data_IF_848130122317
#
_entry.id   IF_848130122317
#
_cell.length_a   1.000
_cell.length_b   1.000
_cell.length_c   1.000
_cell.angle_alpha   90.00
_cell.angle_beta   90.00
_cell.angle_gamma   90.00
#
_symmetry.space_group_name_H-M   'P 1'
#
loop_
_entity.id
_entity.type
_entity.pdbx_description
1 polymer ?
#
# COMPACT_ATOMS: atom_id res chain seq x y z
N UNK A 1 56.60 33.66 -24.51
CA UNK A 1 56.36 31.94 -24.26
C UNK A 1 54.74 32.17 -24.80
N UNK A 2 54.01 32.39 -25.75
CA UNK A 2 52.82 32.01 -25.99
C UNK A 2 52.41 30.35 -25.60
N UNK A 3 51.45 31.10 -23.76
CA UNK A 3 50.95 29.40 -23.85
C UNK A 3 49.80 29.59 -24.51
N UNK A 4 49.62 28.45 -25.17
CA UNK A 4 48.01 28.39 -26.45
C UNK A 4 47.14 28.49 -26.04
N UNK A 5 46.32 29.32 -26.14
CA UNK A 5 44.58 29.02 -25.58
C UNK A 5 43.91 27.49 -25.31
N UNK A 6 44.62 27.02 -25.92
CA UNK A 6 43.79 25.80 -26.43
C UNK A 6 44.20 24.12 -24.86
N UNK A 7 45.85 24.75 -24.31
CA UNK A 7 46.50 24.24 -23.67
C UNK A 7 45.53 25.10 -22.45
N UNK A 8 45.42 26.03 -22.09
CA UNK A 8 44.61 26.29 -21.24
C UNK A 8 43.32 25.86 -20.54
N UNK A 9 42.66 26.14 -21.89
CA UNK A 9 41.50 25.02 -21.70
C UNK A 9 41.08 23.95 -21.56
N UNK A 10 42.40 22.81 -22.07
CA UNK A 10 42.60 21.65 -21.65
C UNK A 10 42.82 21.84 -20.12
N UNK A 11 43.46 22.32 -19.30
CA UNK A 11 44.08 22.53 -18.26
C UNK A 11 42.45 22.59 -17.31
N UNK A 12 41.70 23.63 -17.63
CA UNK A 12 40.47 24.04 -17.04
C UNK A 12 39.43 23.04 -17.22
N UNK A 13 39.58 22.38 -18.08
CA UNK A 13 38.47 20.71 -18.40
C UNK A 13 38.59 20.29 -17.47
N UNK A 14 40.32 19.80 -17.73
CA UNK A 14 40.72 18.61 -16.69
C UNK A 14 39.95 18.66 -15.39
N UNK A 15 40.92 20.11 -14.42
CA UNK A 15 40.26 20.43 -13.09
C UNK A 15 38.38 20.38 -12.92
N UNK A 16 37.93 20.70 -14.13
CA UNK A 16 36.64 21.08 -13.87
C UNK A 16 35.74 19.29 -13.69
N UNK A 17 36.72 18.69 -14.63
CA UNK A 17 36.26 17.07 -14.91
C UNK A 17 36.45 16.29 -13.20
N UNK A 18 37.41 16.76 -13.27
CA UNK A 18 38.20 16.04 -11.79
C UNK A 18 37.44 16.76 -10.72
N UNK A 19 36.95 17.95 -10.49
CA UNK A 19 36.03 18.85 -9.43
C UNK A 19 34.77 17.84 -9.68
N UNK A 20 34.28 17.46 -10.52
CA UNK A 20 33.10 16.82 -10.96
C UNK A 20 33.11 15.24 -10.42
N UNK A 21 33.78 14.59 -10.83
CA UNK A 21 34.48 13.30 -10.00
C UNK A 21 34.21 13.21 -8.69
N UNK A 22 35.07 14.40 -8.19
CA UNK A 22 35.10 14.55 -6.42
C UNK A 22 33.54 14.81 -6.02
N UNK A 23 33.00 15.73 -6.48
CA UNK A 23 31.36 16.39 -5.93
C UNK A 23 30.31 15.03 -6.09
N UNK A 24 30.99 14.07 -7.27
CA UNK A 24 30.04 12.93 -7.64
C UNK A 24 30.00 11.71 -6.39
N UNK A 25 31.50 11.53 -6.28
CA UNK A 25 32.17 10.91 -5.13
C UNK A 25 31.66 11.19 -3.65
N UNK A 26 31.84 12.53 -3.41
CA UNK A 26 31.07 13.23 -2.03
C UNK A 26 30.12 13.13 -1.96
N UNK A 27 29.09 13.00 -3.20
CA UNK A 27 27.59 13.08 -3.04
C UNK A 27 27.15 11.69 -3.01
N UNK A 28 27.80 10.82 -3.47
CA UNK A 28 27.80 9.43 -3.30
C UNK A 28 27.63 9.14 -1.83
N UNK A 29 26.69 9.17 -0.82
CA UNK A 29 26.06 8.58 0.20
C UNK A 29 25.94 6.65 0.16
N UNK A 30 27.26 6.28 -0.05
CA UNK A 30 27.26 5.29 0.58
C UNK A 30 26.32 4.81 1.11
N UNK A 31 24.99 4.23 1.37
CA UNK A 31 24.08 3.06 2.10
C UNK A 31 24.58 2.32 3.04
N UNK A 32 25.17 2.86 4.44
CA UNK A 32 25.73 1.79 5.49
C UNK A 32 25.09 0.60 5.58
N UNK A 33 25.42 -0.81 5.63
CA UNK A 33 25.08 -1.89 5.18
C UNK A 33 24.29 -2.05 6.45
N UNK A 34 23.15 -2.58 6.79
CA UNK A 34 22.46 -2.82 8.26
C UNK A 34 21.19 -1.55 7.81
N UNK A 35 20.75 -0.17 7.85
CA UNK A 35 19.81 0.73 8.21
C UNK A 35 18.73 -0.21 7.75
N UNK A 36 18.11 0.05 8.79
CA UNK A 36 16.52 -0.20 9.16
C UNK A 36 15.53 0.65 8.55
N UNK A 37 14.65 0.56 7.90
CA UNK A 37 13.74 1.60 7.18
C UNK A 37 12.28 1.72 7.43
N UNK A 38 11.82 2.12 8.01
CA UNK A 38 10.17 1.78 8.68
C UNK A 38 9.65 2.83 7.51
N UNK A 39 8.34 1.44 6.99
CA UNK A 39 8.22 2.60 5.92
C UNK A 39 6.51 2.77 5.91
N UNK A 40 5.81 3.38 7.70
CA UNK A 40 5.23 4.23 7.89
C UNK A 40 5.38 5.11 8.64
N UNK A 41 6.82 5.49 8.63
CA UNK A 41 7.43 6.67 8.21
C UNK A 41 7.42 7.57 7.10
N UNK A 42 7.25 6.98 5.80
CA UNK A 42 6.99 7.15 4.49
C UNK A 42 5.63 8.36 4.73
N UNK A 43 4.49 7.29 4.97
CA UNK A 43 3.02 7.61 5.34
C UNK A 43 3.49 9.00 6.03
N UNK A 44 3.98 9.20 7.33
CA UNK A 44 4.04 10.72 8.27
C UNK A 44 4.76 11.75 6.97
N UNK A 45 5.87 11.19 6.71
CA UNK A 45 6.19 12.52 5.76
C UNK A 45 5.47 12.93 4.07
N UNK A 46 4.63 11.99 3.57
CA UNK A 46 3.73 12.51 2.58
C UNK A 46 2.77 13.54 3.43
N UNK A 47 2.37 13.41 4.68
CA UNK A 47 1.80 14.15 5.44
C UNK A 47 2.01 15.30 6.22
N UNK A 48 3.19 15.43 6.38
CA UNK A 48 3.96 16.43 6.92
C UNK A 48 5.27 16.71 6.78
N UNK A 49 5.98 18.01 6.80
CA UNK A 49 6.83 18.90 6.92
C UNK A 49 7.65 18.99 5.43
N UNK A 50 7.21 19.37 4.50
CA UNK A 50 7.88 20.12 3.63
C UNK A 50 7.05 21.42 2.42
N UNK A 51 7.10 22.52 2.86
CA UNK A 51 6.49 23.15 1.79
C UNK A 51 6.90 22.88 0.43
N UNK A 52 6.08 22.96 -1.04
CA UNK A 52 5.97 23.58 -2.22
C UNK A 52 7.17 23.32 -2.85
N UNK A 53 7.65 22.21 -3.38
CA UNK A 53 8.41 21.79 -3.93
C UNK A 53 8.21 20.44 -4.88
N UNK A 54 7.28 20.08 -5.85
CA UNK A 54 6.89 19.17 -6.97
C UNK A 54 8.23 17.90 -6.65
N UNK A 55 7.51 16.68 -6.07
CA UNK A 55 8.69 15.42 -5.93
C UNK A 55 8.64 14.75 -7.37
N UNK A 56 9.67 14.67 -7.85
CA UNK A 56 10.03 13.48 -9.07
C UNK A 56 10.26 12.02 -8.54
N UNK A 57 9.51 11.97 -9.44
CA UNK A 57 9.65 9.98 -9.12
C UNK A 57 10.72 9.27 -9.36
N UNK A 58 11.81 9.94 -9.66
CA UNK A 58 13.08 9.50 -9.67
C UNK A 58 14.00 9.34 -8.64
N UNK A 59 13.81 10.29 -7.66
CA UNK A 59 14.58 10.50 -6.10
C UNK A 59 13.87 9.18 -5.65
N UNK A 60 14.40 8.41 -5.25
CA UNK A 60 14.37 7.33 -4.48
C UNK A 60 13.65 7.73 -2.95
N UNK A 61 13.32 6.56 -2.22
CA UNK A 61 12.94 7.00 -0.57
C UNK A 61 13.08 8.34 0.18
N UNK A 62 12.64 9.18 0.63
CA UNK A 62 12.90 10.00 1.31
C UNK A 62 13.83 9.60 2.48
N UNK A 63 14.86 9.42 3.16
CA UNK A 63 15.28 8.80 4.41
C UNK A 63 14.76 9.55 5.46
N UNK A 64 13.34 8.77 5.86
CA UNK A 64 12.63 8.82 7.36
C UNK A 64 13.59 8.23 8.00
N UNK A 65 13.55 8.81 9.46
CA UNK A 65 14.31 8.63 10.62
C UNK A 65 14.97 7.25 10.95
N UNK A 66 17.03 7.34 10.95
CA UNK A 66 17.61 6.68 10.98
C UNK A 66 17.84 6.70 12.46
N UNK A 67 16.94 5.59 13.41
CA UNK A 67 17.08 5.15 14.85
C UNK A 67 18.48 4.73 15.26
N UNK A 68 19.44 6.14 15.74
CA UNK A 68 20.37 5.69 15.99
C UNK A 68 20.52 4.85 17.53
N UNK A 69 21.15 3.62 16.89
CA UNK A 69 21.85 2.86 17.55
C UNK A 69 23.40 2.21 17.43
N UNK A 70 24.21 1.70 17.40
CA UNK A 70 25.09 1.03 16.60
C UNK A 70 24.14 -0.36 16.41
N UNK A 71 24.14 -0.84 14.93
CA UNK A 71 23.67 -2.19 14.94
C UNK A 71 23.83 -3.33 15.13
N UNK A 72 23.18 -4.17 15.49
CA UNK A 72 23.58 -5.56 15.96
C UNK A 72 24.29 -6.25 14.61
N UNK A 73 25.14 -7.06 14.76
CA UNK A 73 25.76 -7.41 13.74
C UNK A 73 24.64 -7.81 13.27
N UNK A 74 24.73 -8.24 11.25
CA UNK A 74 23.84 -8.81 10.47
C UNK A 74 23.08 -9.81 10.74
N UNK A 75 21.82 -10.07 11.00
CA UNK A 75 21.26 -11.00 11.26
C UNK A 75 21.63 -12.32 10.27
N UNK A 76 21.60 -13.64 10.84
CA UNK A 76 21.67 -14.47 9.96
C UNK A 76 19.82 -14.37 9.30
N UNK A 77 20.28 -14.06 8.16
CA UNK A 77 19.03 -13.89 7.35
C UNK A 77 17.95 -15.69 7.01
N UNK A 78 18.83 -16.48 7.01
CA UNK A 78 18.19 -18.03 7.13
C UNK A 78 17.40 -18.39 8.42
N UNK A 79 17.74 -17.45 9.38
CA UNK A 79 16.83 -17.59 10.84
C UNK A 79 15.98 -16.54 10.63
N UNK A 80 14.76 -16.75 10.85
CA UNK A 80 13.52 -16.01 10.62
C UNK A 80 13.39 -15.48 12.37
N UNK A 81 13.71 -16.02 13.13
CA UNK A 81 14.16 -15.57 14.65
C UNK A 81 15.09 -14.70 15.23
N UNK A 82 15.75 -14.77 13.99
CA UNK A 82 17.37 -13.77 13.82
C UNK A 82 16.59 -12.53 13.45
N UNK A 83 16.46 -12.85 12.52
CA UNK A 83 15.84 -11.58 11.38
C UNK A 83 14.62 -10.37 12.42
N UNK A 84 13.96 -11.23 13.08
CA UNK A 84 12.63 -10.76 13.80
C UNK A 84 13.34 -10.06 15.00
N UNK A 85 14.28 -10.19 15.67
CA UNK A 85 15.18 -9.73 16.58
C UNK A 85 15.40 -8.30 16.25
N UNK A 86 16.29 -8.41 15.15
CA UNK A 86 17.14 -7.67 14.52
C UNK A 86 16.04 -6.28 14.28
N UNK A 87 15.05 -6.32 13.71
CA UNK A 87 13.65 -5.80 13.56
C UNK A 87 13.17 -5.20 14.28
N UNK A 88 12.91 -5.85 15.60
CA UNK A 88 11.95 -5.74 16.56
C UNK A 88 12.97 -5.03 17.90
N UNK A 89 14.26 -5.39 17.90
CA UNK A 89 14.98 -5.00 18.37
C UNK A 89 15.57 -2.90 18.23
N UNK A 90 15.23 -2.99 17.04
CA UNK A 90 15.57 -1.54 16.14
C UNK A 90 14.07 -0.23 16.20
N UNK A 91 12.43 -1.26 16.69
CA UNK A 91 11.33 -0.61 16.68
C UNK A 91 11.43 0.92 18.04
N UNK A 92 11.27 2.08 17.77
CA UNK A 92 10.38 2.71 19.03
C UNK A 92 9.60 1.70 20.31
N UNK A 93 9.57 2.83 20.99
CA UNK A 93 8.54 2.10 22.52
C UNK A 93 7.26 1.68 22.22
N UNK A 94 6.66 2.55 20.80
CA UNK A 94 5.73 2.88 20.19
C UNK A 94 5.40 3.11 18.69
N UNK A 95 4.84 2.04 18.00
CA UNK A 95 4.11 2.24 16.82
C UNK A 95 2.98 2.71 16.79
N UNK A 96 3.12 3.19 15.40
CA UNK A 96 1.68 3.39 14.52
C UNK A 96 1.39 2.02 13.67
N UNK A 97 0.28 1.93 13.69
CA UNK A 97 -0.13 0.55 12.54
C UNK A 97 -1.16 1.33 11.35
N UNK A 98 -0.91 1.60 10.34
CA UNK A 98 -1.83 2.55 9.59
C UNK A 98 -2.93 1.71 8.83
N UNK A 99 -2.36 0.53 7.92
CA UNK A 99 -3.12 0.00 6.79
C UNK A 99 -4.64 -0.45 7.66
N UNK A 100 -5.16 -0.86 7.33
CA UNK A 100 -6.45 -1.47 7.98
C UNK A 100 -6.12 -2.52 8.18
N UNK A 101 -5.49 -3.23 7.02
CA UNK A 101 -5.31 -4.90 7.34
C UNK A 101 -4.45 -5.27 8.65
N UNK A 102 -3.82 -4.47 9.35
CA UNK A 102 -2.65 -4.09 10.25
C UNK A 102 -1.06 -4.58 9.68
N UNK A 103 -0.61 -4.16 9.05
CA UNK A 103 0.84 -4.71 8.48
C UNK A 103 1.44 -3.38 8.56
N UNK A 104 2.53 -3.97 9.45
CA UNK A 104 3.89 -2.98 10.01
C UNK A 104 4.87 -3.21 9.09
N UNK A 105 5.10 -2.53 7.82
CA UNK A 105 5.77 -2.86 6.79
C UNK A 105 7.61 -2.33 7.28
N UNK A 106 8.31 -3.41 7.14
CA UNK A 106 9.63 -2.68 6.90
C UNK A 106 10.68 -2.97 5.86
N UNK A 107 12.32 -2.45 5.88
CA UNK A 107 13.01 -2.44 5.31
C UNK A 107 14.46 -2.24 5.85
N UNK A 108 15.67 -3.47 5.22
CA UNK A 108 16.98 -2.75 5.39
C UNK A 108 17.64 -3.51 4.39
N UNK A 109 18.79 -3.32 4.42
CA UNK A 109 20.02 -3.54 3.45
C UNK A 109 21.07 -4.47 4.16
N UNK A 110 20.92 -5.86 3.26
CA UNK A 110 21.85 -6.45 3.63
C UNK A 110 22.72 -7.14 2.45
N UNK A 111 24.08 -7.55 2.51
CA UNK A 111 24.96 -7.70 1.78
C UNK A 111 24.42 -7.03 -0.04
N UNK A 112 24.49 -5.95 0.22
CA UNK A 112 23.92 -5.38 -1.12
C UNK A 112 22.45 -5.73 -2.09
N UNK A 113 21.79 -6.17 -0.99
CA UNK A 113 20.63 -6.66 -1.47
C UNK A 113 19.37 -5.63 -0.45
N UNK A 114 18.37 -5.52 -1.15
CA UNK A 114 17.38 -4.97 -0.24
C UNK A 114 16.28 -5.88 0.62
N UNK A 115 16.35 -6.11 1.88
CA UNK A 115 15.00 -6.73 2.63
C UNK A 115 13.97 -6.06 2.65
N UNK A 116 12.58 -6.64 2.26
CA UNK A 116 10.95 -6.02 3.04
C UNK A 116 10.36 -6.83 3.86
N UNK A 117 9.73 -6.60 4.56
CA UNK A 117 9.46 -7.65 5.56
C UNK A 117 7.75 -6.74 5.82
N UNK A 118 7.33 -7.82 7.22
CA UNK A 118 6.02 -7.07 7.83
C UNK A 118 6.11 -7.73 8.95
N UNK A 119 5.37 -7.19 9.82
CA UNK A 119 4.96 -7.43 11.31
C UNK A 119 3.68 -7.26 11.31
N UNK A 120 2.48 -8.30 11.64
CA UNK A 120 1.13 -8.44 11.57
C UNK A 120 0.41 -8.49 13.05
N UNK A 121 -0.31 -7.79 13.57
CA UNK A 121 -0.87 -8.24 14.41
C UNK A 121 -3.11 -8.62 13.82
N UNK A 122 -3.06 -9.75 13.41
CA UNK A 122 -4.15 -10.50 12.80
C UNK A 122 -5.57 -10.05 13.64
N UNK A 123 -6.31 -9.91 13.71
CA UNK A 123 -7.61 -10.07 14.36
C UNK A 123 -8.14 -11.41 14.90
N UNK A 124 -8.24 -12.63 13.96
CA UNK A 124 -7.99 -13.76 14.47
C UNK A 124 -7.32 -14.47 15.60
N UNK A 125 -5.92 -13.64 15.58
CA UNK A 125 -5.05 -14.36 16.29
C UNK A 125 -3.81 -13.98 17.01
N UNK A 126 -4.08 -11.97 17.32
CA UNK A 126 -3.27 -11.28 18.34
C UNK A 126 -4.45 -11.07 19.71
N UNK A 127 -5.22 -11.33 19.35
CA UNK A 127 -5.89 -11.51 21.41
C UNK A 127 -5.62 -12.94 21.81
N UNK A 128 -4.76 -14.29 21.25
CA UNK A 128 -4.40 -15.16 21.48
C UNK A 128 -3.18 -14.84 21.62
N UNK A 129 -2.22 -14.07 21.15
CA UNK A 129 -0.57 -13.74 21.94
C UNK A 129 0.27 -13.87 20.48
N UNK A 130 -0.59 -14.41 19.10
CA UNK A 130 0.30 -14.53 18.42
C UNK A 130 0.25 -13.25 16.98
N UNK A 131 1.85 -13.23 16.58
CA UNK A 131 2.24 -12.09 15.88
C UNK A 131 2.50 -12.95 14.32
N UNK A 132 2.36 -11.97 13.51
CA UNK A 132 3.16 -13.17 12.15
C UNK A 132 4.27 -11.94 11.69
N UNK A 133 5.50 -12.32 11.34
CA UNK A 133 6.62 -12.38 10.81
C UNK A 133 7.04 -12.90 9.42
N UNK A 134 6.83 -12.07 8.47
CA UNK A 134 7.32 -12.43 7.09
C UNK A 134 8.78 -11.49 6.75
N UNK A 135 9.52 -12.06 5.73
CA UNK A 135 10.40 -11.24 4.88
C UNK A 135 10.53 -11.95 3.82
N UNK A 136 11.31 -11.07 2.77
CA UNK A 136 11.85 -11.28 1.89
C UNK A 136 12.46 -10.44 0.83
N UNK A 137 13.51 -11.10 -0.42
CA UNK A 137 14.15 -10.39 -0.57
C UNK A 137 13.81 -9.21 -2.02
N UNK A 138 13.86 -8.22 -1.79
CA UNK A 138 13.54 -6.81 -2.83
C UNK A 138 14.35 -6.90 -3.58
N UNK A 139 14.20 -7.76 -5.00
CA UNK A 139 14.31 -8.00 -6.17
C UNK A 139 13.82 -6.58 -6.95
N UNK A 140 14.06 -5.37 -6.78
CA UNK A 140 13.80 -4.46 -8.05
C UNK A 140 14.04 -4.48 -8.91
N UNK A 141 12.82 -4.44 -9.85
CA UNK A 141 12.17 -4.77 -11.12
C UNK A 141 13.86 -4.57 -12.48
N UNK A 142 14.92 -5.22 -12.05
CA UNK A 142 16.64 -5.57 -12.82
C UNK A 142 15.96 -7.04 -13.37
N UNK A 143 14.65 -7.58 -12.97
CA UNK A 143 14.43 -9.13 -13.95
C UNK A 143 13.39 -8.72 -14.94
N UNK A 144 12.95 -7.58 -15.29
CA UNK A 144 12.20 -6.82 -16.45
C UNK A 144 11.93 -6.74 -17.87
N UNK A 145 13.84 -7.14 -17.66
CA UNK A 145 14.52 -7.20 -19.46
C UNK A 145 14.15 -8.50 -20.12
N UNK A 146 13.31 -9.30 -19.68
CA UNK A 146 13.32 -10.53 -20.42
C UNK A 146 12.56 -11.63 -20.20
N UNK A 147 11.84 -12.01 -18.74
CA UNK A 147 10.99 -12.61 -18.38
C UNK A 147 9.31 -11.91 -18.78
N UNK A 148 8.58 -12.45 -19.78
CA UNK A 148 7.62 -12.37 -20.07
C UNK A 148 6.48 -12.68 -19.39
N UNK A 149 5.74 -11.57 -18.28
CA UNK A 149 4.58 -11.85 -17.29
C UNK A 149 3.60 -12.28 -18.24
N UNK A 150 3.76 -13.36 -19.40
CA UNK A 150 2.86 -14.07 -19.87
C UNK A 150 2.01 -14.48 -18.95
N UNK A 151 0.63 -13.59 -18.68
CA UNK A 151 -1.04 -14.21 -18.86
C UNK A 151 -0.98 -14.92 -17.42
N UNK A 152 -1.25 -14.23 -16.32
CA UNK A 152 -2.08 -14.22 -15.15
C UNK A 152 -3.33 -13.86 -14.61
N UNK A 153 -4.25 -13.68 -15.77
CA UNK A 153 -5.68 -13.75 -15.94
C UNK A 153 -6.39 -15.07 -15.96
N UNK A 154 -6.05 -16.30 -15.03
CA UNK A 154 -6.82 -17.20 -15.63
C UNK A 154 -5.81 -18.48 -15.57
N UNK A 155 -4.44 -18.28 -15.22
CA UNK A 155 -3.79 -19.49 -15.41
C UNK A 155 -3.51 -20.05 -14.36
N UNK A 156 -3.47 -21.71 -14.33
CA UNK A 156 -3.70 -22.61 -13.29
C UNK A 156 -2.56 -22.61 -12.37
N UNK A 157 -1.73 -22.59 -11.57
CA UNK A 157 -0.47 -22.59 -10.68
C UNK A 157 0.29 -22.69 -12.19
N UNK A 158 1.82 -22.61 -12.16
CA UNK A 158 2.81 -23.31 -12.86
C UNK A 158 3.11 -23.94 -12.05
N UNK A 159 2.47 -25.54 -12.36
CA UNK A 159 3.42 -26.63 -11.54
C UNK A 159 4.85 -26.66 -11.81
N UNK A 160 5.45 -26.12 -12.94
CA UNK A 160 6.93 -26.23 -13.43
C UNK A 160 7.84 -24.54 -13.11
N UNK A 161 7.47 -23.33 -13.15
CA UNK A 161 8.01 -22.28 -13.17
C UNK A 161 8.71 -22.03 -11.67
N UNK A 162 9.93 -22.26 -11.69
CA UNK A 162 10.47 -22.29 -10.28
C UNK A 162 10.25 -22.09 -8.78
N UNK A 163 9.78 -22.80 -8.29
CA UNK A 163 9.25 -22.86 -7.02
C UNK A 163 9.95 -22.79 -6.16
N UNK A 164 11.72 -23.01 -6.42
CA UNK A 164 12.25 -23.16 -5.38
C UNK A 164 13.27 -22.09 -5.80
N UNK A 165 12.89 -21.47 -6.68
CA UNK A 165 14.39 -19.89 -6.52
C UNK A 165 13.30 -18.92 -6.12
N UNK A 166 11.74 -18.53 -5.86
CA UNK A 166 11.11 -17.71 -5.60
C UNK A 166 10.72 -17.96 -3.87
N UNK A 167 10.65 -19.14 -3.51
CA UNK A 167 10.91 -19.77 -2.33
C UNK A 167 12.17 -19.69 -1.57
N UNK A 168 13.13 -19.26 -2.25
CA UNK A 168 14.37 -19.33 -1.70
C UNK A 168 14.53 -18.15 -0.41
N UNK A 169 14.21 -17.29 -0.93
CA UNK A 169 14.29 -15.98 -0.15
C UNK A 169 13.11 -15.21 0.28
N UNK A 170 11.84 -16.23 0.56
CA UNK A 170 10.70 -15.36 1.50
C UNK A 170 10.74 -16.14 2.50
N UNK A 171 10.89 -16.28 3.96
CA UNK A 171 10.35 -16.37 4.75
C UNK A 171 9.21 -16.03 6.14
N UNK A 172 8.62 -16.73 6.54
CA UNK A 172 7.19 -16.36 7.39
C UNK A 172 7.61 -17.15 8.65
N UNK A 173 7.12 -16.84 9.67
CA UNK A 173 6.84 -17.24 11.06
C UNK A 173 5.79 -16.94 11.94
N UNK A 174 4.84 -17.74 12.34
CA UNK A 174 4.19 -16.89 13.62
C UNK A 174 5.35 -16.79 14.65
N UNK A 175 4.76 -15.53 15.61
CA UNK A 175 5.73 -15.96 16.91
C UNK A 175 4.49 -15.78 17.88
N UNK A 176 4.96 -16.57 18.94
CA UNK A 176 3.73 -16.65 20.29
C UNK A 176 4.70 -16.97 21.71
N UNK A 177 4.04 -17.31 22.62
CA UNK A 177 4.49 -17.43 24.12
C UNK A 177 5.49 -18.42 23.78
N UNK A 178 5.53 -19.73 22.88
CA UNK A 178 6.45 -20.92 22.40
C UNK A 178 7.56 -20.22 22.53
N UNK A 179 8.01 -19.20 21.78
CA UNK A 179 8.91 -18.46 20.38
C UNK A 179 9.63 -17.31 22.23
N UNK A 180 9.11 -17.27 22.95
CA UNK A 180 9.32 -16.34 24.13
C UNK A 180 8.61 -14.62 23.69
N UNK A 181 7.83 -14.65 22.58
CA UNK A 181 7.01 -13.41 22.61
C UNK A 181 5.79 -13.59 23.56
N UNK A 182 5.47 -12.51 24.35
CA UNK A 182 4.34 -12.11 24.87
C UNK A 182 3.69 -10.99 24.20
N UNK A 183 2.42 -10.67 23.15
CA UNK A 183 1.35 -10.29 23.30
C UNK A 183 0.09 -10.26 24.33
N UNK A 184 0.09 -8.92 24.87
CA UNK A 184 -0.79 -8.24 25.93
C UNK A 184 -1.66 -7.28 25.17
N UNK A 185 -3.22 -7.29 25.14
CA UNK A 185 -4.02 -6.30 25.00
C UNK A 185 -4.27 -5.56 25.41
N UNK A 186 -3.52 -4.16 25.78
CA UNK A 186 -3.90 -3.04 26.52
C UNK A 186 -5.09 -2.52 26.39
N UNK A 187 -5.68 -2.21 25.13
CA UNK A 187 -7.36 -1.68 24.84
C UNK A 187 -7.21 -2.12 23.79
N UNK A 188 -8.91 -1.95 22.99
CA UNK A 188 -8.82 -2.04 21.96
C UNK A 188 -7.92 -1.07 20.70
N UNK A 189 -7.68 -1.52 19.68
CA UNK A 189 -6.52 -1.67 19.05
C UNK A 189 -5.30 -1.27 19.29
N UNK A 190 -5.21 -1.39 20.81
CA UNK A 190 -3.76 -1.36 21.43
C UNK A 190 -3.09 -2.39 21.75
N UNK A 191 -1.86 -3.01 21.57
CA UNK A 191 -1.23 -4.43 22.02
C UNK A 191 0.28 -3.92 22.18
N UNK A 192 0.87 -4.61 23.58
CA UNK A 192 2.10 -4.59 23.82
C UNK A 192 2.65 -5.92 23.43
N UNK A 193 3.64 -5.65 22.63
CA UNK A 193 4.69 -7.16 22.39
C UNK A 193 5.85 -7.06 23.39
N UNK A 194 6.28 -8.17 23.74
CA UNK A 194 7.58 -8.18 24.56
C UNK A 194 8.32 -9.28 24.32
N UNK A 195 9.51 -9.11 23.53
CA UNK A 195 10.57 -10.17 22.97
C UNK A 195 11.73 -9.66 23.45
N UNK A 196 12.34 -10.78 24.18
CA UNK A 196 14.05 -10.87 24.34
C UNK A 196 13.90 -9.50 25.71
N UNK A 197 12.78 -9.57 26.11
CA UNK A 197 12.78 -8.09 27.29
C UNK A 197 12.68 -6.78 27.16
N UNK A 198 12.30 -6.48 25.70
CA UNK A 198 12.22 -5.16 25.27
C UNK A 198 10.60 -5.61 24.96
N UNK A 199 9.91 -4.34 25.14
CA UNK A 199 8.52 -4.17 24.86
C UNK A 199 8.30 -3.14 24.20
N UNK A 200 6.91 -3.35 22.74
CA UNK A 200 6.93 -2.23 21.64
C UNK A 200 5.35 -2.37 22.09
N UNK A 201 4.88 -1.03 22.31
CA UNK A 201 3.88 -0.94 21.65
C UNK A 201 3.32 -0.88 20.62
N UNK A 202 2.08 -1.49 19.74
CA UNK A 202 1.48 -1.25 18.20
C UNK A 202 0.24 -1.03 18.93
N UNK A 203 -0.22 0.42 18.11
CA UNK A 203 -1.41 0.85 17.94
C UNK A 203 -1.88 0.75 16.19
N UNK A 204 -2.56 -0.04 16.11
CA UNK A 204 -3.28 -0.45 15.63
C UNK A 204 -4.42 0.78 14.74
N UNK A 205 -4.62 0.77 13.49
CA UNK A 205 -5.74 2.24 13.15
C UNK A 205 -6.97 2.25 13.66
N UNK A 206 -7.50 2.80 14.61
CA UNK A 206 -8.62 2.84 15.41
C UNK A 206 -9.45 3.79 13.99
N UNK A 207 -10.21 3.10 12.88
CA UNK A 207 -11.17 3.54 11.92
C UNK A 207 -12.41 3.13 12.44
N UNK A 208 -13.13 4.13 12.37
CA UNK A 208 -14.42 4.12 13.09
C UNK A 208 -15.38 3.66 11.62
N UNK A 209 -15.98 2.75 12.03
CA UNK A 209 -17.22 2.01 10.82
C UNK A 209 -18.42 2.75 10.57
N UNK A 210 -18.27 4.36 10.48
CA UNK A 210 -19.81 4.72 10.72
C UNK A 210 -19.88 5.60 9.47
N UNK A 211 -20.86 5.02 8.47
CA UNK A 211 -21.07 4.94 6.94
C UNK A 211 -20.94 6.62 7.36
N UNK A 212 -20.59 7.16 5.60
CA UNK A 212 -20.67 8.22 5.10
C UNK A 212 -21.59 9.47 5.54
N UNK A 213 -21.62 10.50 5.65
CA UNK A 213 -21.91 11.68 6.11
C UNK A 213 -22.08 12.61 5.14
N UNK A 214 -20.73 12.94 4.35
CA UNK A 214 -21.12 13.74 3.34
C UNK A 214 -21.27 13.26 1.88
N UNK A 215 -20.63 11.71 1.85
CA UNK A 215 -21.01 11.45 0.47
C UNK A 215 -22.61 10.82 0.66
N UNK A 216 -23.50 10.82 -0.39
CA UNK A 216 -24.70 10.38 -0.48
C UNK A 216 -24.51 8.94 -0.80
N UNK A 217 -24.80 7.99 0.01
CA UNK A 217 -25.45 6.95 -0.46
C UNK A 217 -27.02 6.73 -1.26
N UNK A 218 -27.16 5.87 -2.38
CA UNK A 218 -28.44 5.61 -2.72
C UNK A 218 -29.21 4.18 -2.02
N UNK A 219 -30.55 4.12 -2.12
CA UNK A 219 -31.16 3.50 -2.19
C UNK A 219 -30.50 2.20 -2.26
N UNK A 220 -29.79 1.64 -3.24
CA UNK A 220 -29.62 0.01 -3.78
C UNK A 220 -27.92 0.24 -3.42
N UNK A 221 -27.49 1.31 -2.44
CA UNK A 221 -25.77 1.20 -2.45
C UNK A 221 -26.22 0.63 -0.62
N UNK A 222 -25.16 -0.23 -0.06
CA UNK A 222 -24.77 -0.73 0.94
C UNK A 222 -23.52 -0.09 1.68
N UNK A 223 -22.81 0.52 2.71
CA UNK A 223 -22.15 0.58 3.31
C UNK A 223 -21.40 -0.70 3.80
N UNK A 224 -20.18 -1.13 3.41
CA UNK A 224 -19.71 -2.58 3.69
C UNK A 224 -19.04 -2.26 4.79
N UNK A 225 -17.48 -0.93 4.36
CA UNK A 225 -16.70 -0.82 5.02
C UNK A 225 -15.89 0.35 5.05
N UNK A 226 -15.17 1.07 5.88
CA UNK A 226 -14.19 2.09 6.09
C UNK A 226 -12.44 1.83 6.19
N UNK A 227 -11.82 1.68 5.10
CA UNK A 227 -11.19 1.33 4.91
C UNK A 227 -9.68 2.20 4.91
N UNK A 228 -8.42 1.90 5.30
CA UNK A 228 -7.35 2.53 4.94
C UNK A 228 -6.22 2.34 4.03
N UNK A 229 -6.09 2.81 3.33
CA UNK A 229 -5.07 2.19 2.01
C UNK A 229 -3.52 2.44 2.22
N UNK A 230 -3.06 1.61 2.11
CA UNK A 230 -1.00 2.38 2.11
C UNK A 230 -0.59 3.25 1.15
N UNK A 231 -1.49 3.99 0.55
CA UNK A 231 -1.54 5.03 -0.17
C UNK A 231 -1.80 6.22 0.43
N UNK A 232 -2.30 5.93 1.96
CA UNK A 232 -2.66 6.89 2.96
C UNK A 232 -4.16 7.40 2.45
N UNK A 233 -4.57 7.13 1.29
CA UNK A 233 -6.22 7.05 1.26
C UNK A 233 -7.25 6.66 1.75
N UNK A 234 -8.31 7.15 2.57
CA UNK A 234 -9.36 6.10 3.26
C UNK A 234 -10.21 6.41 2.16
N UNK A 235 -11.31 5.28 1.95
CA UNK A 235 -12.25 4.40 1.15
C UNK A 235 -13.11 3.98 1.87
N UNK A 236 -14.36 4.46 1.59
CA UNK A 236 -15.66 3.75 1.81
C UNK A 236 -16.07 2.68 0.81
N UNK A 237 -15.47 1.44 1.10
CA UNK A 237 -15.92 0.46 0.50
C UNK A 237 -18.02 0.54 0.61
N UNK A 238 -18.07 0.72 -0.88
CA UNK A 238 -19.70 0.27 -0.78
C UNK A 238 -20.14 -0.92 -1.80
N UNK A 239 -21.32 -1.60 -1.35
CA UNK A 239 -21.98 -2.09 -2.50
C UNK A 239 -22.77 -2.33 -3.37
N UNK A 240 -23.20 -2.52 -4.31
CA UNK A 240 -24.10 -1.88 -5.59
C UNK A 240 -25.07 -3.47 -5.60
N UNK A 241 -26.05 -2.97 -5.09
CA UNK A 241 -26.68 -4.26 -4.41
C UNK A 241 -27.74 -4.53 -5.67
N UNK A 242 -28.05 -3.82 -6.95
CA UNK A 242 -28.60 -4.54 -7.91
C UNK A 242 -27.40 -5.14 -9.06
N UNK A 243 -26.23 -4.98 -8.60
CA UNK A 243 -25.68 -4.94 -9.82
C UNK A 243 -24.07 -6.42 -8.95
N UNK A 244 -24.46 -6.43 -7.70
CA UNK A 244 -23.72 -7.76 -7.10
C UNK A 244 -22.32 -7.09 -7.51
N UNK A 245 -21.66 -5.30 -6.96
CA UNK A 245 -20.54 -5.20 -7.36
C UNK A 245 -19.93 -3.96 -6.18
N UNK A 246 -18.89 -4.08 -6.19
CA UNK A 246 -18.17 -3.30 -5.33
C UNK A 246 -17.47 -1.63 -6.31
N UNK A 247 -17.82 -1.05 -5.18
CA UNK A 247 -16.84 0.35 -5.47
C UNK A 247 -16.54 1.59 -4.39
N UNK A 248 -15.54 2.00 -4.68
CA UNK A 248 -14.22 2.37 -3.47
C UNK A 248 -14.81 4.02 -3.88
N UNK A 249 -15.45 4.71 -2.63
CA UNK A 249 -15.66 6.09 -2.47
C UNK A 249 -14.70 6.44 -1.80
N UNK A 250 -13.79 7.67 -2.33
CA UNK A 250 -13.22 8.87 -1.55
C UNK A 250 -13.76 9.02 -0.22
N UNK A 251 -12.78 8.99 0.83
CA UNK A 251 -13.11 9.36 2.36
C UNK A 251 -12.82 10.57 2.29
N UNK A 252 -13.69 11.80 2.56
CA UNK A 252 -13.30 13.24 2.51
C UNK A 252 -13.37 13.77 4.07
N UNK A 253 -14.26 12.82 4.70
CA UNK A 253 -14.54 13.22 6.13
C UNK A 253 -13.19 13.49 6.97
N UNK A 254 -13.65 14.60 7.81
CA UNK A 254 -12.24 14.80 9.04
C UNK A 254 -13.09 14.63 10.19
N UNK A 255 -12.46 13.58 10.51
CA UNK A 255 -13.27 13.00 12.19
C UNK A 255 -12.99 13.69 13.68
N UNK A 256 -13.90 14.62 14.20
CA UNK A 256 -13.60 15.33 14.88
C UNK A 256 -12.50 15.40 16.24
N UNK A 257 -12.91 13.76 16.08
CA UNK A 257 -11.54 13.35 17.93
C UNK A 257 -10.27 12.91 16.87
N UNK A 258 -10.10 13.45 15.33
CA UNK A 258 -8.51 13.12 14.69
C UNK A 258 -8.18 14.15 15.04
N UNK A 259 -7.04 13.36 16.35
CA UNK A 259 -5.79 14.41 17.11
C UNK A 259 -5.41 15.60 15.98
N UNK A 260 -5.22 16.27 15.44
CA UNK A 260 -4.72 16.88 14.02
C UNK A 260 -4.57 15.89 12.86
N UNK A 261 -4.09 16.63 11.80
CA UNK A 261 -3.72 15.59 10.80
C UNK A 261 -2.41 15.35 11.45
N UNK A 262 -1.10 15.93 12.19
CA UNK A 262 0.08 15.17 12.46
C UNK A 262 -0.06 13.66 12.88
N UNK A 263 -1.21 13.38 13.29
CA UNK A 263 -0.85 11.59 13.76
C UNK A 263 -1.10 10.73 13.05
N UNK A 264 -2.32 10.48 12.56
CA UNK A 264 -3.30 9.62 11.85
C UNK A 264 -3.67 9.99 10.25
N UNK A 265 -2.48 10.73 9.40
CA UNK A 265 -1.88 10.20 8.28
C UNK A 265 -2.45 9.88 7.23
N UNK A 266 -3.59 9.98 6.88
CA UNK A 266 -4.98 9.81 6.25
C UNK A 266 -4.84 11.76 5.16
N UNK A 267 -4.97 11.67 4.01
CA UNK A 267 -4.84 12.94 3.34
C UNK A 267 -6.69 12.75 2.75
N UNK A 268 -7.46 13.69 3.07
CA UNK A 268 -9.15 13.58 2.79
C UNK A 268 -8.88 14.86 1.52
N UNK A 269 -7.92 15.63 1.27
CA UNK A 269 -7.77 15.94 -0.10
C UNK A 269 -6.84 15.51 -1.13
N UNK A 270 -7.54 15.46 -2.54
CA UNK A 270 -6.57 15.13 -3.70
C UNK A 270 -5.82 16.25 -4.48
N UNK A 271 -4.67 16.10 -4.92
CA UNK A 271 -4.07 16.96 -5.35
C UNK A 271 -4.56 16.90 -6.82
N UNK A 272 -5.74 17.79 -6.89
CA UNK A 272 -6.55 17.73 -8.13
C UNK A 272 -6.11 17.95 -9.55
N UNK A 273 -5.92 17.45 -10.45
CA UNK A 273 -5.82 17.75 -11.68
C UNK A 273 -6.80 17.35 -12.64
N UNK A 274 -7.68 18.58 -13.13
CA UNK A 274 -8.98 18.11 -14.29
C UNK A 274 -8.46 17.89 -15.42
N UNK A 275 -9.15 17.31 -16.16
CA UNK A 275 -9.32 16.98 -17.19
C UNK A 275 -10.21 17.44 -18.33
N UNK A 276 -9.49 18.68 -19.20
CA UNK A 276 -10.74 19.74 -19.85
C UNK A 276 -12.08 19.10 -20.44
N UNK A 277 -11.69 18.13 -20.98
CA UNK A 277 -12.41 17.49 -21.96
C UNK A 277 -13.30 16.32 -21.04
N UNK A 278 -13.25 16.04 -20.00
CA UNK A 278 -13.94 15.00 -19.17
C UNK A 278 -14.21 15.80 -17.50
N UNK A 279 -15.01 17.09 -17.29
CA UNK A 279 -14.91 17.79 -16.09
C UNK A 279 -15.40 17.05 -14.81
N UNK A 280 -15.65 15.77 -15.16
CA UNK A 280 -16.54 15.15 -14.20
C UNK A 280 -14.99 13.98 -13.66
N UNK A 281 -14.11 13.97 -14.25
CA UNK A 281 -12.63 13.36 -14.10
C UNK A 281 -11.62 14.20 -13.17
N UNK A 282 -11.28 13.78 -12.24
CA UNK A 282 -10.25 14.05 -11.47
C UNK A 282 -9.20 13.61 -11.10
N UNK A 283 -7.85 13.70 -11.32
CA UNK A 283 -6.60 12.71 -11.03
C UNK A 283 -6.38 13.59 -9.93
N UNK A 284 -5.60 12.19 -9.36
CA UNK A 284 -4.61 13.05 -8.20
C UNK A 284 -3.01 13.28 -8.45
N UNK A 285 -2.73 13.99 -8.70
CA UNK A 285 -1.15 14.32 -8.76
C UNK A 285 -0.23 13.82 -8.15
N UNK A 286 -0.71 13.25 -7.06
CA UNK A 286 0.33 12.42 -5.99
C UNK A 286 0.23 10.73 -6.29
N UNK A 287 -0.70 9.75 -6.21
CA UNK A 287 -0.60 8.54 -6.32
C UNK A 287 -1.38 8.12 -7.58
N UNK A 288 -2.08 8.96 -8.16
CA UNK A 288 -1.88 8.96 -9.93
C UNK A 288 -3.46 8.38 -9.70
N UNK A 289 -4.03 7.85 -9.00
CA UNK A 289 -5.87 7.53 -8.91
C UNK A 289 -6.45 8.75 -9.51
N UNK A 290 -7.60 8.06 -10.61
CA UNK A 290 -8.49 8.95 -11.31
C UNK A 290 -9.69 8.03 -10.11
N UNK A 291 -10.43 9.50 -9.96
CA UNK A 291 -11.68 9.80 -9.55
C UNK A 291 -12.92 10.27 -10.69
N UNK A 292 -14.05 9.56 -10.80
CA UNK A 292 -15.31 9.90 -10.96
C UNK A 292 -15.71 10.88 -10.00
N UNK A 293 -15.78 12.51 -10.17
CA UNK A 293 -16.83 13.24 -9.55
C UNK A 293 -17.94 13.64 -9.62
N UNK A 294 -19.09 12.67 -8.70
CA UNK A 294 -20.26 12.58 -9.27
C UNK A 294 -20.81 13.17 -8.02
N UNK A 295 -20.94 14.49 -8.28
CA UNK A 295 -21.84 16.38 -7.77
C UNK A 295 -23.41 15.79 -7.42
N UNK A 296 -23.41 14.53 -8.13
CA UNK A 296 -25.18 14.46 -7.78
C UNK A 296 -25.27 13.99 -6.51
N UNK A 297 -24.38 13.26 -5.99
CA UNK A 297 -23.80 12.40 -4.65
C UNK A 297 -22.94 12.98 -3.73
N UNK A 298 -22.39 13.94 -4.07
CA UNK A 298 -21.47 15.11 -3.16
C UNK A 298 -19.99 13.63 -2.82
N UNK A 299 -19.82 13.16 -3.85
CA UNK A 299 -18.52 12.05 -3.72
C UNK A 299 -17.83 11.93 -4.84
N UNK A 300 -16.74 11.10 -4.71
CA UNK A 300 -15.98 10.97 -5.52
C UNK A 300 -15.01 9.37 -5.61
N UNK A 301 -15.62 8.69 -6.99
CA UNK A 301 -15.51 7.18 -7.13
C UNK A 301 -14.25 7.21 -7.57
N UNK A 302 -13.38 6.02 -6.81
CA UNK A 302 -12.30 5.61 -7.66
C UNK A 302 -12.78 4.58 -8.77
N UNK A 303 -11.84 5.12 -9.61
CA UNK A 303 -12.50 4.57 -11.48
C UNK A 303 -11.11 3.52 -12.07
N UNK A 304 -9.94 4.94 -12.12
CA UNK A 304 -8.70 4.42 -12.12
C UNK A 304 -7.39 4.21 -11.60
N UNK A 305 -6.84 3.10 -11.77
CA UNK A 305 -5.23 3.20 -10.90
C UNK A 305 -4.34 2.40 -12.06
N UNK A 306 -3.13 3.62 -11.91
CA UNK A 306 -1.88 3.53 -12.90
C UNK A 306 -1.15 2.18 -12.63
N UNK A 307 -1.01 1.49 -14.01
CA UNK A 307 -0.93 -0.03 -14.71
C UNK A 307 0.58 0.01 -14.17
N UNK A 308 1.49 1.19 -14.13
CA UNK A 308 2.68 1.75 -13.83
C UNK A 308 2.86 1.41 -12.05
N UNK A 309 2.14 1.48 -11.52
CA UNK A 309 1.83 1.74 -9.91
C UNK A 309 1.78 0.08 -9.54
N UNK A 310 0.59 -0.66 -10.06
CA UNK A 310 0.69 -2.12 -9.76
C UNK A 310 1.90 -2.58 -10.40
N UNK A 311 2.56 -2.63 -11.88
CA UNK A 311 3.45 -2.92 -11.96
C UNK A 311 4.45 -3.44 -11.26
N UNK A 312 4.53 -2.27 -10.22
CA UNK A 312 5.74 -2.08 -9.68
C UNK A 312 5.42 -2.47 -7.89
N UNK A 313 4.06 -2.53 -7.67
CA UNK A 313 3.28 -3.11 -6.12
C UNK A 313 4.00 -1.95 -5.33
N UNK A 314 3.92 -0.99 -5.64
CA UNK A 314 4.27 0.25 -4.81
C UNK A 314 2.78 0.61 -3.41
N UNK A 315 3.04 1.92 -3.37
CA UNK A 315 1.72 2.15 -2.12
C UNK A 315 0.22 2.69 -3.41
N UNK A 316 1.25 2.79 -4.33
CA UNK A 316 -0.51 3.44 -5.12
C UNK A 316 -1.13 2.31 -6.12
N UNK A 317 -0.82 0.86 -5.90
CA UNK A 317 -1.09 -0.12 -6.92
C UNK A 317 -2.36 -0.19 -6.31
N UNK A 318 -3.13 0.82 -5.20
CA UNK A 318 -4.95 0.98 -4.83
C UNK A 318 -5.38 -0.33 -3.83
N UNK A 319 -6.29 0.09 -3.10
CA UNK A 319 -6.76 -0.56 -1.89
C UNK A 319 -7.43 -2.06 -1.90
N UNK A 320 -7.23 -2.25 -3.27
CA UNK A 320 -7.98 -3.80 -3.24
C UNK A 320 -7.91 -5.09 -2.65
N UNK A 321 -6.69 -5.32 -1.69
CA UNK A 321 -7.00 -5.67 -0.73
C UNK A 321 -6.41 -5.56 0.88
N UNK A 322 -6.54 -4.24 0.79
CA UNK A 322 -6.36 -3.29 2.36
C UNK A 322 -8.02 -3.16 3.22
N UNK A 323 -8.53 -4.36 3.32
CA UNK A 323 -9.80 -4.40 4.13
C UNK A 323 -9.78 -3.95 5.32
N UNK A 324 -10.93 -3.66 6.02
CA UNK A 324 -11.27 -3.41 7.73
C UNK A 324 -11.34 -4.48 8.38
N UNK A 325 -9.97 -5.12 8.19
CA UNK A 325 -10.07 -6.56 9.25
C UNK A 325 -10.26 -6.48 10.74
N UNK A 326 -10.04 -5.38 10.82
CA UNK A 326 -10.63 -5.22 12.79
C UNK A 326 -11.83 -5.49 13.08
N UNK A 327 -12.58 -4.91 12.17
CA UNK A 327 -13.95 -4.87 12.10
C UNK A 327 -15.23 -6.01 11.40
N UNK A 328 -14.32 -6.90 10.82
CA UNK A 328 -15.37 -8.22 10.45
C UNK A 328 -16.04 -9.20 11.26
N UNK A 329 -15.50 -9.39 12.47
CA UNK A 329 -16.46 -9.64 13.73
C UNK A 329 -17.21 -9.18 13.97
N UNK A 330 -17.26 -7.80 14.49
CA UNK A 330 -18.42 -6.80 14.64
C UNK A 330 -19.36 -6.42 13.80
N UNK A 331 -18.85 -6.50 12.37
CA UNK A 331 -19.80 -6.18 11.25
C UNK A 331 -21.30 -7.15 11.31
N UNK A 332 -22.45 -6.53 11.04
CA UNK A 332 -23.26 -7.58 11.26
C UNK A 332 -23.86 -8.11 9.63
N UNK A 333 -22.72 -7.94 9.15
CA UNK A 333 -22.83 -8.72 7.56
C UNK A 333 -20.78 -8.32 7.58
N UNK A 334 -20.24 -9.67 7.63
CA UNK A 334 -19.32 -9.71 7.02
C UNK A 334 -18.65 -9.04 5.58
N UNK A 335 -17.68 -8.90 5.17
CA UNK A 335 -17.06 -8.16 3.57
C UNK A 335 -16.89 -9.79 2.85
N UNK A 336 -16.75 -10.26 3.55
CA UNK A 336 -16.52 -11.77 2.43
C UNK A 336 -17.94 -12.15 2.16
N UNK A 337 -19.36 -12.10 2.81
CA UNK A 337 -20.41 -11.76 2.43
C UNK A 337 -20.71 -11.22 1.25
N UNK A 338 -20.30 -10.13 0.87
CA UNK A 338 -20.67 -9.18 -0.30
C UNK A 338 -19.50 -9.87 -1.28
N UNK A 339 -18.45 -10.27 -0.75
CA UNK A 339 -17.38 -10.55 -1.70
C UNK A 339 -17.75 -11.98 -2.73
N UNK A 340 -18.65 -12.85 -1.76
CA UNK A 340 -19.31 -13.99 -2.35
C UNK A 340 -20.28 -13.60 -3.21
N UNK A 341 -21.17 -12.27 -3.17
CA UNK A 341 -22.25 -11.98 -3.93
C UNK A 341 -21.57 -11.27 -5.46
N UNK A 342 -20.88 -11.06 -5.16
CA UNK A 342 -19.28 -10.15 -5.83
C UNK A 342 -19.02 -10.94 -6.99
N UNK A 343 -18.51 -12.40 -6.57
CA UNK A 343 -17.40 -12.98 -7.53
C UNK A 343 -18.47 -14.64 -7.10
N UNK A 344 -19.85 -15.04 -7.69
CA UNK A 344 -19.87 -16.24 -7.37
C UNK A 344 -19.56 -17.74 -8.03
N UNK A 345 -18.41 -17.19 -8.74
CA UNK A 345 -17.25 -18.21 -8.67
C UNK A 345 -16.57 -18.73 -7.39
N UNK A 346 -16.32 -17.82 -6.48
CA UNK A 346 -15.44 -18.13 -5.17
C UNK A 346 -16.41 -18.18 -4.22
N UNK A 347 -18.05 -18.76 -4.06
CA UNK A 347 -19.15 -18.78 -3.57
C UNK A 347 -18.45 -20.33 -2.46
N UNK A 348 -18.50 -19.95 -0.94
CA UNK A 348 -17.76 -20.84 -0.17
C UNK A 348 -16.15 -22.09 -0.33
N UNK A 349 -15.76 -20.63 -0.83
CA UNK A 349 -13.65 -21.05 -1.27
C UNK A 349 -13.85 -20.00 -0.35
N UNK A 350 -13.98 -18.44 0.52
CA UNK A 350 -13.26 -17.45 1.08
C UNK A 350 -14.20 -17.38 2.55
N UNK A 351 -13.55 -17.10 3.22
CA UNK A 351 -13.72 -16.41 4.41
C UNK A 351 -14.51 -15.05 5.11
N UNK A 352 -15.00 -14.82 6.05
CA UNK A 352 -15.49 -13.70 6.26
C UNK A 352 -14.62 -12.26 6.28
N UNK A 353 -13.36 -12.53 6.66
CA UNK A 353 -12.31 -11.44 5.67
C UNK A 353 -11.77 -11.97 4.21
N UNK A 354 -12.83 -12.49 3.70
CA UNK A 354 -12.37 -12.54 2.36
C UNK A 354 -10.98 -13.17 2.26
N UNK A 355 -10.20 -14.10 2.66
CA UNK A 355 -9.19 -14.86 2.48
C UNK A 355 -9.24 -16.88 2.13
N UNK A 356 -8.74 -16.73 1.31
CA UNK A 356 -9.52 -18.31 0.62
C UNK A 356 -8.86 -19.22 1.67
N UNK A 357 -10.17 -19.66 1.51
CA UNK A 357 -10.07 -21.47 2.15
C UNK A 357 -9.15 -22.24 1.88
N UNK A 358 -9.01 -22.55 0.33
CA UNK A 358 -7.94 -23.34 -0.12
C UNK A 358 -6.79 -23.00 -0.69
N UNK A 359 -6.45 -21.64 -0.53
CA UNK A 359 -5.17 -21.03 -1.04
C UNK A 359 -4.95 -20.17 0.58
N UNK A 360 -4.02 -21.14 1.19
CA UNK A 360 -3.20 -20.22 2.22
C UNK A 360 -2.47 -18.94 2.33
N UNK A 361 -2.42 -18.47 2.23
CA UNK A 361 -2.27 -16.81 2.48
C UNK A 361 -2.77 -15.98 1.39
N UNK A 362 -3.65 -16.66 0.22
CA UNK A 362 -4.25 -16.13 -0.46
C UNK A 362 -5.32 -14.67 0.01
N UNK A 363 -5.66 -13.77 -0.14
CA UNK A 363 -6.83 -13.29 0.04
C UNK A 363 -7.42 -12.56 -2.06
N UNK A 364 -9.00 -12.75 -1.78
CA UNK A 364 -9.56 -11.72 -3.38
C UNK A 364 -8.94 -10.48 -3.33
N UNK A 365 -8.49 -10.15 -4.57
CA UNK A 365 -8.43 -8.65 -5.05
C UNK A 365 -9.73 -7.78 -5.20
N UNK A 366 -10.38 -6.97 -4.28
CA UNK A 366 -11.03 -6.26 -4.89
C UNK A 366 -10.83 -5.07 -5.94
N UNK A 367 -11.01 -5.27 -6.81
CA UNK A 367 -10.57 -3.87 -8.10
C UNK A 367 -11.54 -3.25 -8.61
N UNK A 368 -12.27 -2.95 -8.04
CA UNK A 368 -13.73 -2.38 -8.85
C UNK A 368 -13.54 -0.63 -9.87
N UNK A 369 -12.49 -1.05 -10.42
CA UNK A 369 -12.00 0.41 -11.27
C UNK A 369 -10.56 -0.50 -12.23
N UNK A 370 -10.47 0.64 -13.08
CA UNK A 370 -9.57 0.31 -14.17
C UNK A 370 -7.81 0.27 -13.44
N UNK A 371 -7.71 -0.80 -14.28
CA UNK A 371 -5.57 -0.36 -14.71
C UNK A 371 -5.45 0.29 -15.75
N UNK A 372 -5.18 1.91 -15.66
CA UNK A 372 -4.71 2.46 -17.08
C UNK A 372 -3.49 2.59 -17.21
N UNK A 373 -3.00 2.67 -18.49
CA UNK A 373 -1.96 2.54 -19.01
C UNK A 373 -1.64 3.97 -19.59
N UNK A 374 -3.00 4.90 -19.73
CA UNK A 374 -3.33 5.82 -20.22
C UNK A 374 -4.24 7.21 -20.10
N UNK A 375 -4.18 8.16 -19.69
CA UNK A 375 -5.39 8.70 -18.75
C UNK A 375 -6.72 8.93 -20.42
N UNK A 376 -6.20 8.77 -21.41
CA UNK A 376 -7.26 8.92 -22.86
C UNK A 376 -8.09 7.90 -22.74
N UNK A 377 -7.57 6.50 -22.11
CA UNK A 377 -8.22 5.40 -22.55
C UNK A 377 -9.06 5.35 -21.54
N UNK A 378 -8.85 5.72 -19.96
CA UNK A 378 -10.02 5.75 -19.15
C UNK A 378 -11.38 7.08 -19.18
N UNK A 379 -10.31 8.21 -20.01
CA UNK A 379 -11.16 9.09 -20.31
C UNK A 379 -12.15 8.93 -21.50
N UNK A 380 -12.12 8.12 -22.11
CA UNK A 380 -12.86 7.70 -23.29
C UNK A 380 -14.14 6.87 -23.00
N UNK A 381 -13.73 5.77 -22.25
CA UNK A 381 -14.93 4.89 -21.12
C UNK A 381 -15.46 5.63 -20.59
N UNK A 382 -15.23 6.77 -20.15
CA UNK A 382 -15.79 7.27 -19.02
C UNK A 382 -17.29 8.07 -19.96
N UNK A 383 -16.69 8.92 -20.90
CA UNK A 383 -17.60 9.87 -21.78
C UNK A 383 -18.67 8.71 -22.76
N UNK A 384 -18.00 7.46 -22.92
CA UNK A 384 -18.73 6.18 -23.44
C UNK A 384 -19.85 5.83 -22.44
N UNK A 385 -19.50 5.94 -21.59
CA UNK A 385 -20.58 5.42 -20.27
C UNK A 385 -21.70 6.62 -19.71
N UNK A 386 -21.14 7.68 -19.88
CA UNK A 386 -22.10 9.16 -19.83
C UNK A 386 -22.91 9.36 -21.23
N UNK A 387 -22.67 8.83 -22.55
CA UNK A 387 -23.23 8.75 -23.21
C UNK A 387 -24.43 7.58 -23.59
N UNK A 388 -23.74 5.94 -22.94
CA UNK A 388 -24.31 5.05 -23.10
C UNK A 388 -25.46 5.23 -22.01
N UNK A 389 -25.11 5.33 -20.80
CA UNK A 389 -25.96 4.85 -19.73
C UNK A 389 -26.30 5.78 -19.24
N UNK A 390 -27.87 5.27 -18.52
CA UNK A 390 -28.26 6.40 -17.92
C UNK A 390 -27.85 7.24 -16.80
N UNK A 391 -27.58 8.61 -16.73
CA UNK A 391 -26.29 9.45 -15.72
C UNK A 391 -27.39 8.77 -13.91
N UNK A 392 -26.68 8.79 -13.00
CA UNK A 392 -26.61 7.98 -11.75
C UNK A 392 -27.85 6.83 -12.01
N UNK A 393 -27.56 5.81 -12.45
CA UNK A 393 -28.39 4.82 -12.34
C UNK A 393 -26.90 3.62 -12.47
N UNK A 394 -27.23 2.47 -11.88
CA UNK A 394 -26.92 1.51 -11.11
C UNK A 394 -25.89 1.18 -12.51
N UNK A 395 -26.45 1.08 -13.74
CA UNK A 395 -25.74 0.44 -15.49
C UNK A 395 -24.40 1.39 -15.31
N UNK A 396 -24.73 2.63 -14.46
CA UNK A 396 -23.78 3.98 -14.60
C UNK A 396 -22.49 3.64 -14.56
N UNK A 397 -22.61 3.65 -12.82
CA UNK A 397 -21.31 3.05 -12.10
C UNK A 397 -21.10 1.73 -12.17
N UNK A 398 -21.88 0.74 -12.67
CA UNK A 398 -20.84 -0.70 -13.24
C UNK A 398 -20.47 -0.30 -14.37
N UNK A 399 -20.76 1.00 -15.03
CA UNK A 399 -20.14 1.15 -16.02
C UNK A 399 -18.45 1.69 -16.32
N UNK A 400 -18.55 2.76 -15.34
CA UNK A 400 -17.18 3.49 -14.97
C UNK A 400 -16.17 2.21 -13.70
N UNK A 401 -17.02 1.81 -13.08
CA UNK A 401 -16.30 1.02 -12.19
C UNK A 401 -16.18 -0.48 -12.52
N UNK A 402 -15.32 -1.00 -13.64
CA UNK A 402 -15.36 -2.26 -13.88
C UNK A 402 -14.12 -2.79 -13.45
N UNK A 403 -14.59 -4.06 -12.77
CA UNK A 403 -14.13 -5.00 -11.73
C UNK A 403 -12.57 -5.34 -12.98
N UNK A 404 -11.51 -5.58 -13.02
CA UNK A 404 -10.36 -6.15 -13.47
C UNK A 404 -10.21 -7.49 -13.00
N UNK A 405 -11.02 -7.93 -11.75
CA UNK A 405 -10.69 -9.31 -11.62
C UNK A 405 -11.90 -10.40 -12.11
N UNK A 406 -11.37 -11.74 -12.93
CA UNK A 406 -12.16 -12.31 -13.30
C UNK A 406 -11.94 -13.62 -12.38
N UNK A 407 -12.68 -13.18 -10.71
CA UNK A 407 -12.87 -14.54 -10.18
C UNK A 407 -13.77 -15.47 -9.84
#
# INVERSE_FOLDING_TARGET
MRFSLINFIKVVLALFFIGFLIFVAANREETRPGELFLHQDYIKELYGFRGSRGFRESEGFPKSQILGAPLPESPNIGDPSAVFWYVFSQLPEEVIVYPSENYYYFSFQFALKEIWGNIRLSPPERDQGILHFAYWEYRGFRESEGFPKSQILGAPPPETLNTEIERAFSKYKQFSQKDGLRVEKLADFRYAATYRGKTVIFNLFDLPQTPPQLAKLRDNEVFVQRTFDESGFRFFLVFLEDRNRFIYVFDEEVQSNEVEPQYYGGSTSITSIRIPESPNIVVDGRTGFIFYDDQSNNRKILIGVSADNINKNNYFDGPFDQLADNYVQSSPVPVGYYIQKAYPNIRGRVDDYGRFLDAAGSRVAITPYRTYSSLAELTDLVNSCEQTKPLNSPEFYACITVDSSNW
#
